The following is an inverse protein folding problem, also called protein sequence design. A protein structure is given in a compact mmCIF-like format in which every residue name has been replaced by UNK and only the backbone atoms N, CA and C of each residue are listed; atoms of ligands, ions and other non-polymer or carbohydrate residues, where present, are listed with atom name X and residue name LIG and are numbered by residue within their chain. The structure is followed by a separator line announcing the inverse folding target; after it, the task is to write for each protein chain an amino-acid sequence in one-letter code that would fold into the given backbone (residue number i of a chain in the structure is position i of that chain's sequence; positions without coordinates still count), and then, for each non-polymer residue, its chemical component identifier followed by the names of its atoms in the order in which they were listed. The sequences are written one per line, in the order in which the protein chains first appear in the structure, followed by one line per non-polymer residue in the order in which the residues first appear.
data_IF_510769814080
#
_entry.id   IF_510769814080
#
_cell.length_a   1.000
_cell.length_b   1.000
_cell.length_c   1.000
_cell.angle_alpha   90.00
_cell.angle_beta   90.00
_cell.angle_gamma   90.00
#
_symmetry.space_group_name_H-M   'P 1'
#
loop_
_entity.id
_entity.type
_entity.pdbx_description
1 polymer ?
#
# COMPACT_ATOMS: atom_id res chain seq x y z
N UNK A 1 9.98 28.36 3.92
CA UNK A 1 9.18 27.17 3.40
C UNK A 1 9.38 26.30 2.03
N UNK A 2 10.06 25.42 2.21
CA UNK A 2 10.65 24.57 1.08
C UNK A 2 9.21 23.73 0.71
N UNK A 3 8.77 24.24 0.04
CA UNK A 3 7.85 22.93 -1.23
C UNK A 3 8.72 22.21 -1.69
N UNK A 4 8.71 20.98 -0.95
CA UNK A 4 9.58 19.79 -1.98
C UNK A 4 8.20 19.46 -2.32
N UNK A 5 8.68 19.20 -3.56
CA UNK A 5 7.43 18.52 -4.70
C UNK A 5 7.41 17.06 -4.29
N UNK A 6 6.11 16.68 -4.65
CA UNK A 6 5.98 15.01 -4.15
C UNK A 6 7.06 14.36 -4.79
N UNK A 7 7.58 13.58 -4.31
CA UNK A 7 8.59 12.56 -4.94
C UNK A 7 7.52 11.83 -6.33
N UNK A 8 7.32 12.20 -7.42
CA UNK A 8 6.97 11.26 -8.49
C UNK A 8 7.10 10.08 -8.55
N UNK A 9 5.88 9.30 -8.15
CA UNK A 9 6.00 7.75 -8.08
C UNK A 9 7.10 7.13 -9.56
N UNK A 10 7.73 6.13 -10.13
CA UNK A 10 8.06 5.56 -11.18
C UNK A 10 7.23 6.12 -12.10
N UNK A 11 7.40 6.34 -13.86
CA UNK A 11 6.53 6.60 -14.34
C UNK A 11 5.97 5.41 -15.00
N UNK A 12 6.63 4.22 -14.61
CA UNK A 12 5.87 3.14 -15.22
C UNK A 12 4.70 2.59 -14.60
N UNK A 13 4.93 2.97 -12.67
CA UNK A 13 3.73 2.29 -12.01
C UNK A 13 3.03 3.82 -12.29
N UNK A 14 3.15 4.81 -12.63
CA UNK A 14 1.99 5.72 -12.81
C UNK A 14 1.19 5.30 -14.08
N UNK A 15 1.82 4.88 -15.16
CA UNK A 15 1.52 4.36 -16.27
C UNK A 15 0.29 3.17 -16.12
N UNK A 16 0.79 1.95 -15.69
CA UNK A 16 0.27 1.11 -15.14
C UNK A 16 -1.41 1.25 -14.32
N UNK A 17 -0.70 2.27 -13.66
CA UNK A 17 -2.06 2.81 -12.62
C UNK A 17 -1.88 3.76 -12.35
N UNK A 18 -2.52 4.94 -12.91
CA UNK A 18 -2.73 6.01 -13.15
C UNK A 18 -3.61 6.36 -12.17
N UNK A 19 -5.01 5.73 -10.85
CA UNK A 19 -5.49 6.28 -10.14
C UNK A 19 -7.00 6.73 -11.52
N UNK A 20 -8.02 7.12 -10.55
CA UNK A 20 -7.92 6.81 -8.80
C UNK A 20 -8.19 5.14 -8.75
N UNK A 21 -7.38 5.47 -7.21
CA UNK A 21 -8.03 3.83 -6.34
C UNK A 21 -8.97 3.99 -5.50
N UNK A 22 -9.23 2.34 -5.83
CA UNK A 22 -10.23 2.20 -4.59
C UNK A 22 -10.18 0.58 -3.66
N UNK A 23 -10.31 0.95 -2.61
CA UNK A 23 -10.61 -0.24 -1.65
C UNK A 23 -11.87 -1.28 -1.61
N UNK A 24 -11.73 -2.67 -1.43
CA UNK A 24 -12.52 -3.40 -1.41
C UNK A 24 -12.71 -4.51 -1.03
N UNK A 25 -13.57 -4.81 0.14
CA UNK A 25 -13.40 -6.25 0.21
C UNK A 25 -13.62 -7.30 -0.80
N UNK A 26 -12.64 -8.41 -0.48
CA UNK A 26 -12.65 -9.62 -1.67
C UNK A 26 -12.27 -10.55 -0.57
N UNK A 27 -11.75 -11.95 -1.93
CA UNK A 27 -11.90 -13.32 -0.87
C UNK A 27 -10.32 -13.73 -2.09
N UNK A 28 -9.42 -14.66 -1.31
CA UNK A 28 -8.72 -15.21 -2.61
C UNK A 28 -9.40 -16.74 -2.74
N UNK A 29 -10.29 -17.16 -2.69
CA UNK A 29 -11.05 -18.63 -2.15
C UNK A 29 -10.69 -19.75 -0.93
N UNK A 30 -9.55 -18.63 -0.39
CA UNK A 30 -9.04 -19.34 0.57
C UNK A 30 -9.38 -18.73 1.56
N UNK A 31 -8.36 -17.29 1.59
CA UNK A 31 -8.55 -16.68 2.61
C UNK A 31 -9.43 -15.54 2.60
N UNK A 32 -10.36 -14.44 3.69
CA UNK A 32 -10.72 -13.12 2.99
C UNK A 32 -9.49 -11.69 3.26
N UNK A 33 -9.92 -10.86 1.86
CA UNK A 33 -8.49 -10.29 1.58
C UNK A 33 -9.62 -8.81 1.78
N UNK A 34 -8.93 -7.82 1.70
CA UNK A 34 -9.44 -6.12 1.69
C UNK A 34 -8.07 -6.27 0.17
N UNK A 35 -8.82 -5.24 -1.04
CA UNK A 35 -8.04 -5.39 -2.73
C UNK A 35 -7.99 -4.41 -2.69
N UNK A 36 -6.45 -3.73 -3.08
CA UNK A 36 -6.77 -2.34 -3.77
C UNK A 36 -7.01 -2.24 -5.22
N UNK A 37 -7.55 -1.53 -6.04
CA UNK A 37 -7.70 -1.44 -7.39
C UNK A 37 -7.45 -0.56 -7.30
N UNK A 38 -6.98 -0.18 -8.90
CA UNK A 38 -6.74 1.32 -9.45
C UNK A 38 -8.21 1.37 -10.84
N UNK A 39 -8.89 2.44 -10.41
CA UNK A 39 -10.34 2.20 -11.54
C UNK A 39 -10.34 2.25 -12.77
N UNK A 40 -9.51 3.38 -13.02
CA UNK A 40 -9.38 3.57 -14.44
C UNK A 40 -8.81 2.61 -15.23
N UNK A 41 -8.16 1.40 -14.96
CA UNK A 41 -7.48 0.31 -15.48
C UNK A 41 -8.52 -0.75 -15.04
N UNK A 42 -8.89 -0.64 -14.37
CA UNK A 42 -9.57 -1.81 -13.35
C UNK A 42 -8.56 -3.08 -13.01
N UNK A 43 -7.23 -2.78 -12.67
CA UNK A 43 -6.39 -3.58 -12.27
C UNK A 43 -6.07 -3.75 -10.68
N UNK A 44 -6.00 -4.88 -10.12
CA UNK A 44 -5.66 -5.51 -9.10
C UNK A 44 -4.08 -4.73 -8.77
N UNK A 45 -4.21 -3.85 -7.66
CA UNK A 45 -2.52 -3.05 -6.75
C UNK A 45 -1.98 -4.07 -6.30
N UNK A 46 -2.58 -4.91 -5.02
CA UNK A 46 -2.39 -5.27 -4.25
C UNK A 46 -3.60 -6.00 -2.92
N UNK A 47 -3.53 -6.95 -2.22
CA UNK A 47 -4.53 -7.14 -1.41
C UNK A 47 -3.72 -7.01 0.65
N UNK A 48 -4.60 -7.06 1.22
CA UNK A 48 -4.39 -7.07 2.27
C UNK A 48 -5.05 -8.19 3.12
N UNK A 49 -4.24 -9.62 3.41
CA UNK A 49 -4.92 -10.48 4.11
C UNK A 49 -6.16 -10.45 5.43
N UNK A 50 -6.99 -11.27 5.84
CA UNK A 50 -7.00 -11.28 7.18
C UNK A 50 -8.09 -12.51 7.38
N UNK A 51 -7.94 -13.11 8.58
CA UNK A 51 -8.32 -14.20 9.32
C UNK A 51 -9.23 -13.70 9.99
N UNK A 52 -8.77 -13.06 11.35
CA UNK A 52 -9.39 -13.07 12.35
C UNK A 52 -9.04 -11.33 12.80
N UNK A 53 -8.45 -10.48 11.99
CA UNK A 53 -7.75 -9.42 12.09
C UNK A 53 -8.57 -8.28 10.86
N UNK A 54 -9.92 -8.48 10.62
CA UNK A 54 -10.54 -7.81 9.50
C UNK A 54 -10.61 -5.77 10.00
N UNK A 55 -10.59 -5.44 10.87
CA UNK A 55 -10.46 -4.05 11.10
C UNK A 55 -9.04 -3.35 10.45
N UNK A 56 -8.06 -4.51 11.60
CA UNK A 56 -6.48 -4.27 10.85
C UNK A 56 -6.37 -3.86 9.22
N UNK A 57 -6.76 -4.88 8.87
CA UNK A 57 -6.61 -5.27 7.45
C UNK A 57 -7.22 -4.44 6.45
N UNK A 58 -8.41 -3.72 6.93
CA UNK A 58 -9.05 -2.63 6.18
C UNK A 58 -8.59 -1.50 6.69
N UNK A 59 -8.23 -0.72 7.61
CA UNK A 59 -7.31 0.05 7.50
C UNK A 59 -6.02 -0.07 7.38
N UNK A 60 -5.29 -0.57 6.96
CA UNK A 60 -4.15 -0.82 6.11
C UNK A 60 -4.83 -0.72 4.38
N UNK A 61 -5.41 -1.20 4.04
CA UNK A 61 -6.44 -1.18 2.97
C UNK A 61 -6.81 0.66 2.69
N UNK A 62 -7.07 1.02 3.75
CA UNK A 62 -7.50 2.42 3.57
C UNK A 62 -6.46 3.01 3.20
N UNK A 63 -5.65 3.39 4.37
CA UNK A 63 -4.53 4.31 4.48
C UNK A 63 -3.67 4.03 3.27
N UNK A 64 -3.62 2.45 2.39
CA UNK A 64 -2.95 2.63 1.27
C UNK A 64 -3.36 3.29 -0.14
N UNK A 65 -4.79 2.93 0.24
CA UNK A 65 -5.75 3.74 -0.77
C UNK A 65 -5.26 5.59 -1.08
N UNK A 66 -5.85 6.07 0.13
CA UNK A 66 -5.09 7.69 0.49
C UNK A 66 -3.93 7.90 -0.09
N UNK A 67 -2.63 6.95 0.47
CA UNK A 67 -1.46 7.20 0.16
C UNK A 67 -1.10 7.16 -1.27
N UNK A 68 -1.78 5.99 -1.92
CA UNK A 68 -1.17 5.63 -3.50
C UNK A 68 -2.06 7.12 -4.12
N UNK A 69 -3.54 7.50 -3.69
CA UNK A 69 -4.57 8.76 -4.20
C UNK A 69 -3.67 10.35 -4.20
N UNK A 70 -2.91 10.37 -3.14
CA UNK A 70 -2.00 11.32 -2.64
C UNK A 70 -0.68 11.94 -3.51
N UNK A 71 -0.17 10.61 -3.65
CA UNK A 71 0.89 10.76 -5.24
C UNK A 71 0.52 11.15 -6.58
N UNK A 72 -0.82 10.72 -6.65
CA UNK A 72 -1.67 11.14 -7.89
C UNK A 72 -2.35 11.80 -8.09
N UNK A 73 -3.15 12.38 -6.91
CA UNK A 73 -4.02 13.74 -7.34
C UNK A 73 -3.74 14.30 -5.52
N UNK A 74 -3.93 15.56 -5.98
CA UNK A 74 -4.20 17.23 -4.90
C UNK A 74 -5.14 16.22 -3.72
N UNK A 75 -5.98 14.73 -3.92
CA UNK A 75 -6.68 14.83 -3.20
C UNK A 75 -6.43 14.46 -1.71
N UNK A 76 -7.25 15.22 -0.48
CA UNK A 76 -6.91 15.03 0.66
C UNK A 76 -8.59 14.28 1.48
N UNK A 77 -8.76 13.32 1.88
CA UNK A 77 -9.93 13.13 2.05
C UNK A 77 -9.36 11.54 3.46
N UNK A 78 -7.95 11.92 3.60
CA UNK A 78 -7.26 10.79 4.37
C UNK A 78 -7.99 11.10 5.91
N UNK A 79 -8.75 10.53 6.58
CA UNK A 79 -8.93 10.75 8.09
C UNK A 79 -8.24 10.51 9.18
N UNK A 80 -7.67 11.56 9.96
CA UNK A 80 -6.20 11.97 10.64
C UNK A 80 -6.66 10.66 12.02
N UNK A 81 -7.54 10.23 12.23
CA UNK A 81 -7.66 9.44 13.40
C UNK A 81 -7.24 8.35 12.99
N UNK A 82 -8.05 7.66 11.86
CA UNK A 82 -7.55 6.31 10.85
C UNK A 82 -5.71 6.79 10.90
N UNK A 83 -5.20 7.52 10.17
CA UNK A 83 -4.12 7.89 10.08
C UNK A 83 -2.80 7.68 11.10
N UNK A 84 -3.34 8.47 12.35
CA UNK A 84 -3.05 8.03 14.01
C UNK A 84 -2.89 6.63 14.15
N UNK A 85 -4.02 6.10 14.45
CA UNK A 85 -4.36 4.48 14.01
C UNK A 85 -3.08 3.45 14.08
N UNK A 86 -3.42 3.87 12.36
CA UNK A 86 -2.15 3.52 11.38
C UNK A 86 -1.10 3.24 11.79
N UNK A 87 -0.43 4.68 12.51
CA UNK A 87 0.99 5.21 12.98
C UNK A 87 1.09 4.06 14.18
N UNK A 88 0.08 4.44 15.08
CA UNK A 88 0.38 3.29 16.24
C UNK A 88 0.59 2.07 15.92
N UNK A 89 0.26 1.44 15.32
CA UNK A 89 0.16 0.04 14.70
C UNK A 89 1.92 0.00 13.57
N UNK A 90 2.09 0.96 12.97
CA UNK A 90 2.53 0.94 12.03
C UNK A 90 3.91 2.51 11.86
N UNK A 91 4.66 2.71 12.87
CA UNK A 91 5.16 3.87 12.96
C UNK A 91 6.33 4.49 12.11
N UNK A 92 6.79 3.08 11.45
CA UNK A 92 7.97 3.55 10.66
C UNK A 92 9.12 3.49 10.87
N UNK A 93 10.32 3.77 10.21
CA UNK A 93 10.38 4.54 8.65
C UNK A 93 9.92 2.78 8.24
N UNK A 94 9.28 3.06 7.14
CA UNK A 94 9.20 1.73 6.04
C UNK A 94 10.24 1.88 4.96
N UNK A 95 10.18 0.07 4.94
CA UNK A 95 11.21 -0.75 3.81
C UNK A 95 10.55 -1.53 3.17
N UNK A 96 10.52 -1.99 1.85
CA UNK A 96 10.30 -3.32 1.09
C UNK A 96 11.28 -3.98 0.92
N UNK A 97 10.94 -5.03 1.55
CA UNK A 97 12.03 -6.57 1.26
C UNK A 97 11.41 -7.09 0.05
N UNK A 98 12.04 -7.24 -0.86
CA UNK A 98 11.34 -7.98 -2.08
C UNK A 98 12.81 -9.44 -2.46
N UNK A 99 12.21 -10.32 -1.10
CA UNK A 99 13.17 -11.49 -1.17
C UNK A 99 12.46 -12.55 -1.56
N UNK A 100 12.25 -12.89 -3.11
CA UNK A 100 12.06 -13.80 -3.22
C UNK A 100 12.44 -13.95 -4.86
N UNK A 101 13.48 -15.05 -5.29
CA UNK A 101 14.26 -15.57 -6.44
C UNK A 101 12.79 -16.69 -6.97
N UNK A 102 12.47 -17.26 -6.17
CA UNK A 102 11.02 -18.06 -6.53
C UNK A 102 9.46 -17.48 -7.26
N UNK A 103 9.85 -16.13 -7.44
CA UNK A 103 8.50 -15.78 -8.09
C UNK A 103 6.87 -15.31 -7.00
N UNK A 104 6.95 -16.34 -5.93
CA UNK A 104 5.79 -16.56 -5.69
C UNK A 104 5.40 -15.92 -4.09
N UNK A 105 6.97 -14.98 -3.61
CA UNK A 105 6.91 -14.28 -2.45
C UNK A 105 5.57 -13.45 -2.03
N UNK A 106 5.30 -13.25 -0.97
CA UNK A 106 4.55 -12.40 -0.73
C UNK A 106 5.87 -10.86 -0.29
N UNK A 107 5.50 -9.90 -0.71
CA UNK A 107 6.24 -8.66 -0.15
C UNK A 107 5.53 -8.42 0.92
N UNK A 108 6.89 -7.83 1.99
CA UNK A 108 6.61 -7.11 3.28
C UNK A 108 7.46 -6.15 2.80
N UNK A 109 6.11 -5.31 3.22
CA UNK A 109 6.29 -3.62 4.15
C UNK A 109 6.79 -3.88 5.29
N UNK A 110 7.86 -3.88 6.00
CA UNK A 110 8.39 -4.01 7.08
C UNK A 110 8.68 -3.09 7.59
N UNK A 111 8.11 -2.41 9.13
CA UNK A 111 8.26 -1.53 9.98
C UNK A 111 9.51 -2.08 10.28
N UNK A 112 10.30 -0.86 10.65
CA UNK A 112 11.79 -1.78 11.10
C UNK A 112 11.89 -1.39 12.89
N UNK A 113 10.36 -0.90 13.35
CA UNK A 113 10.49 -1.25 14.63
C UNK A 113 10.00 -1.97 15.30
N UNK A 114 9.37 -3.18 14.62
CA UNK A 114 9.15 -4.18 15.59
C UNK A 114 8.84 -5.37 14.42
N UNK A 115 10.06 -6.52 14.72
CA UNK A 115 9.98 -7.38 13.43
C UNK A 115 8.33 -8.49 13.60
N UNK A 116 7.71 -8.27 14.66
CA UNK A 116 6.09 -9.02 14.36
C UNK A 116 5.23 -8.20 13.86
N UNK A 117 5.42 -7.22 13.22
CA UNK A 117 4.02 -6.23 12.57
C UNK A 117 4.80 -5.71 11.34
N UNK A 118 5.28 -6.83 10.12
CA UNK A 118 5.14 -6.68 8.85
C UNK A 118 3.68 -6.19 8.30
N UNK A 119 4.13 -4.79 7.21
CA UNK A 119 2.59 -5.14 6.41
C UNK A 119 2.88 -6.29 5.39
N UNK A 120 2.55 -7.60 5.29
CA UNK A 120 2.66 -8.29 4.27
C UNK A 120 1.47 -8.06 3.77
N UNK A 121 2.05 -8.37 1.69
CA UNK A 121 0.89 -7.68 0.84
C UNK A 121 1.24 -9.24 -0.02
N UNK A 122 -0.08 -9.75 -0.79
CA UNK A 122 0.20 -10.20 -1.72
C UNK A 122 -0.13 -9.11 -3.06
N UNK A 123 0.38 -9.85 -4.31
CA UNK A 123 0.08 -9.53 -5.63
C UNK A 123 -0.78 -10.75 -6.45
N UNK A 124 -1.34 -10.01 -7.23
CA UNK A 124 -2.35 -10.82 -8.33
C UNK A 124 -1.58 -12.35 -8.90
N UNK A 125 -1.67 -13.56 -8.56
CA UNK A 125 -1.45 -14.80 -8.43
C UNK A 125 -1.03 -15.62 -9.62
N UNK A 126 -0.58 -14.54 -10.78
CA UNK A 126 -0.11 -15.11 -11.98
C UNK A 126 0.96 -14.58 -12.84
N UNK A 127 1.57 -13.61 -12.19
CA UNK A 127 2.64 -12.59 -12.85
C UNK A 127 3.73 -12.20 -11.65
N UNK A 128 4.46 -13.07 -12.03
CA UNK A 128 5.93 -12.49 -11.50
C UNK A 128 6.79 -11.12 -11.75
N UNK A 129 6.70 -9.78 -10.90
CA UNK A 129 7.02 -8.89 -11.58
C UNK A 129 6.56 -7.88 -11.05
N UNK A 130 4.67 -8.16 -10.80
CA UNK A 130 4.15 -6.46 -10.31
C UNK A 130 4.66 -6.27 -8.63
N UNK A 131 5.12 -7.08 -8.16
CA UNK A 131 5.49 -7.13 -6.91
C UNK A 131 6.35 -6.09 -6.78
N UNK A 132 7.87 -6.40 -7.27
CA UNK A 132 8.82 -5.63 -7.40
C UNK A 132 8.93 -4.51 -7.64
N UNK A 133 7.69 -4.09 -8.37
CA UNK A 133 6.98 -2.89 -9.52
C UNK A 133 6.36 -2.24 -7.99
N UNK A 134 5.49 -2.42 -7.48
CA UNK A 134 4.54 -1.83 -6.79
C UNK A 134 5.10 -1.52 -5.34
N UNK A 135 5.55 -2.48 -4.54
CA UNK A 135 6.01 -2.57 -3.04
C UNK A 135 6.93 -1.33 -3.14
N UNK A 136 8.33 -0.59 -3.57
CA UNK A 136 8.67 0.79 -3.86
C UNK A 136 7.88 1.72 -3.74
N UNK A 137 6.92 1.80 -4.17
CA UNK A 137 5.64 2.98 -4.37
C UNK A 137 4.75 3.14 -3.22
N UNK A 138 4.72 1.70 -2.47
CA UNK A 138 3.76 1.77 -1.19
C UNK A 138 4.87 2.37 -0.60
N UNK A 139 5.97 2.36 -0.16
CA UNK A 139 6.42 2.56 0.64
C UNK A 139 6.70 4.11 0.32
N UNK A 140 6.83 4.72 -1.08
CA UNK A 140 7.09 6.35 -1.06
C UNK A 140 6.06 6.72 -0.80
N UNK A 141 4.87 6.54 -1.41
CA UNK A 141 3.68 6.56 -0.74
C UNK A 141 3.41 7.23 0.74
N UNK A 142 3.69 6.19 1.45
CA UNK A 142 3.62 6.21 2.80
C UNK A 142 4.66 7.05 3.43
N UNK A 143 5.56 7.43 2.74
CA UNK A 143 6.56 7.89 4.04
C UNK A 143 6.30 9.79 3.52
N UNK A 144 5.80 10.03 2.16
CA UNK A 144 4.92 11.25 1.78
C UNK A 144 3.90 11.70 2.00
N UNK A 145 3.27 10.77 2.59
CA UNK A 145 2.16 10.58 3.65
C UNK A 145 2.49 11.57 4.72
N UNK A 146 3.19 10.29 5.11
CA UNK A 146 3.59 11.07 6.92
C UNK A 146 4.65 12.65 6.56
N UNK A 147 5.17 12.75 5.73
CA UNK A 147 5.75 14.41 6.06
C UNK A 147 4.80 15.05 5.80
N UNK A 148 3.35 14.55 5.13
CA UNK A 148 2.39 15.83 4.63
C UNK A 148 1.39 16.21 5.50
N UNK A 149 1.55 14.74 6.81
CA UNK A 149 0.51 15.10 7.73
C UNK A 149 0.72 15.38 9.11
N UNK A 150 1.92 15.32 9.07
CA UNK A 150 3.13 15.87 10.44
C UNK A 150 3.56 17.37 10.24
#
# INVERSE_FOLDING_TARGET
MTTKSPPVLNPQFSKIYPGPFRYSPGSDWVDSTFDVYCISTEQHVLSTFYWDERERAELVAYVLTCALEFCHSDCKDLDLQEWKAFRQLYPGPYYSTSEDSSGYGPIEVINSQSAERSLTFCYDRCFTGKAKLVAPHVVAALEQLATSVE
#
